data_IF_410642410756
#
_entry.id   IF_410642410756
#
_cell.length_a   1.000
_cell.length_b   1.000
_cell.length_c   1.000
_cell.angle_alpha   90.00
_cell.angle_beta   90.00
_cell.angle_gamma   90.00
#
_symmetry.space_group_name_H-M   'P 1'
#
loop_
_entity.id
_entity.type
_entity.pdbx_description
1 polymer ?
#
# COMPACT_ATOMS: atom_id res chain seq x y z
N UNK A 1 0.30 -8.69 20.53
CA UNK A 1 -0.32 -7.15 20.91
C UNK A 1 0.88 -6.75 20.86
N UNK A 2 1.79 -6.71 21.91
CA UNK A 2 3.47 -5.93 22.45
C UNK A 2 4.18 -5.67 21.35
N UNK A 3 4.82 -7.90 21.02
CA UNK A 3 5.91 -7.75 20.20
C UNK A 3 5.35 -7.59 18.76
N UNK A 4 4.12 -7.32 18.40
CA UNK A 4 3.73 -7.34 16.91
C UNK A 4 4.02 -5.42 17.20
N UNK A 5 3.58 -4.91 17.69
CA UNK A 5 3.42 -3.21 18.21
C UNK A 5 4.98 -2.48 17.90
N UNK A 6 5.88 -3.64 19.15
CA UNK A 6 7.37 -3.26 18.71
C UNK A 6 7.88 -3.49 17.18
N UNK A 7 7.24 -4.90 16.61
CA UNK A 7 8.13 -5.02 15.48
C UNK A 7 7.47 -3.95 14.37
N UNK A 8 6.38 -3.28 14.36
CA UNK A 8 5.69 -2.17 13.66
C UNK A 8 6.43 -1.22 13.85
N UNK A 9 6.72 -0.54 15.12
CA UNK A 9 7.86 0.66 15.66
C UNK A 9 8.95 0.42 14.86
N UNK A 10 9.70 -0.96 14.86
CA UNK A 10 11.45 -0.50 14.19
C UNK A 10 10.95 -0.80 13.49
N UNK A 11 10.19 -1.34 12.25
CA UNK A 11 10.19 -0.67 10.77
C UNK A 11 9.93 0.30 10.44
N UNK A 12 9.02 1.03 11.37
CA UNK A 12 8.14 2.51 11.13
C UNK A 12 9.26 3.45 10.70
N UNK A 13 10.03 3.28 11.63
CA UNK A 13 11.25 4.55 11.51
C UNK A 13 12.08 4.23 10.24
N UNK A 14 12.61 2.81 9.63
CA UNK A 14 13.02 3.33 8.33
C UNK A 14 12.15 3.46 7.42
N UNK A 15 10.98 3.48 6.87
CA UNK A 15 10.16 3.45 6.28
C UNK A 15 9.37 5.11 6.78
N UNK A 16 9.50 5.94 7.55
CA UNK A 16 9.42 7.35 7.87
C UNK A 16 10.66 7.56 6.92
N UNK A 17 11.82 7.51 7.03
CA UNK A 17 13.10 8.29 6.67
C UNK A 17 12.60 8.14 4.94
N UNK A 18 12.27 6.70 4.57
CA UNK A 18 12.30 6.88 2.88
C UNK A 18 11.12 7.05 2.54
N UNK A 19 10.15 7.04 3.05
CA UNK A 19 8.71 8.02 2.52
C UNK A 19 9.29 9.64 2.97
N UNK A 20 10.14 10.32 3.37
CA UNK A 20 10.70 11.69 3.85
C UNK A 20 11.44 11.87 2.87
N UNK A 21 12.15 10.91 2.30
CA UNK A 21 13.38 11.19 1.87
C UNK A 21 14.03 10.48 0.51
N UNK A 22 13.16 9.62 0.52
CA UNK A 22 13.61 8.84 -0.69
C UNK A 22 13.08 9.37 -1.98
N UNK A 23 11.73 9.93 -1.95
CA UNK A 23 11.15 10.55 -3.29
C UNK A 23 12.22 11.91 -3.28
N UNK A 24 12.42 12.55 -2.22
CA UNK A 24 13.99 14.00 -2.58
C UNK A 24 14.76 13.43 -3.38
N UNK A 25 15.19 12.40 -2.30
CA UNK A 25 16.92 12.26 -2.60
C UNK A 25 16.89 11.25 -4.05
N UNK A 26 16.04 10.32 -4.47
CA UNK A 26 16.31 9.66 -6.00
C UNK A 26 15.70 11.04 -6.55
N UNK A 27 14.78 11.80 -6.93
CA UNK A 27 14.60 12.57 -7.64
C UNK A 27 15.44 13.21 -8.12
N UNK A 28 16.16 13.64 -6.78
CA UNK A 28 18.01 14.91 -7.23
C UNK A 28 18.69 13.92 -8.09
N UNK A 29 18.99 12.44 -7.33
CA UNK A 29 19.45 11.56 -8.20
C UNK A 29 19.52 11.25 -9.53
N UNK A 30 18.20 11.17 -9.48
CA UNK A 30 17.59 11.19 -11.61
C UNK A 30 17.62 12.51 -12.17
N UNK A 31 17.53 13.90 -11.42
CA UNK A 31 17.64 14.87 -12.01
C UNK A 31 19.55 14.95 -12.63
N UNK A 32 20.38 14.46 -11.69
CA UNK A 32 21.70 14.52 -11.97
C UNK A 32 22.27 13.62 -13.16
N UNK A 33 21.20 12.63 -13.08
CA UNK A 33 20.94 11.26 -14.12
C UNK A 33 21.02 12.27 -15.69
N UNK A 34 20.09 12.97 -15.37
CA UNK A 34 19.60 13.76 -17.00
C UNK A 34 18.27 12.57 -17.28
N UNK A 35 17.85 11.81 -15.90
CA UNK A 35 16.12 11.44 -16.11
C UNK A 35 15.42 12.19 -15.81
N UNK A 36 14.97 13.27 -16.23
CA UNK A 36 14.21 14.52 -16.45
C UNK A 36 12.70 13.82 -17.05
N UNK A 37 12.83 13.08 -17.86
CA UNK A 37 11.63 12.58 -18.05
C UNK A 37 10.62 11.74 -17.20
N UNK A 38 11.57 10.57 -16.69
CA UNK A 38 10.92 10.03 -15.63
C UNK A 38 10.79 10.67 -13.91
N UNK A 39 11.23 11.83 -14.19
CA UNK A 39 11.24 13.03 -12.74
C UNK A 39 9.27 13.01 -13.08
N UNK A 40 9.27 13.99 -14.16
CA UNK A 40 8.04 14.67 -15.23
C UNK A 40 6.78 13.58 -14.79
N UNK A 41 7.13 12.49 -15.46
CA UNK A 41 6.06 11.15 -15.37
C UNK A 41 5.90 11.18 -13.67
N UNK A 42 6.56 10.43 -13.06
CA UNK A 42 6.41 10.45 -11.53
C UNK A 42 5.41 11.91 -10.53
N UNK A 43 6.01 13.19 -10.71
CA UNK A 43 5.09 14.18 -10.41
C UNK A 43 3.24 14.19 -11.02
N UNK A 44 3.48 14.05 -12.46
CA UNK A 44 2.17 14.02 -13.26
C UNK A 44 1.25 12.60 -11.92
N UNK A 45 2.30 11.42 -12.14
CA UNK A 45 1.51 10.64 -11.35
C UNK A 45 0.96 10.79 -10.21
N UNK A 46 1.70 11.61 -9.56
CA UNK A 46 1.02 11.67 -7.67
C UNK A 46 -0.45 12.71 -7.87
N UNK A 47 0.06 13.57 -8.94
CA UNK A 47 -1.38 14.67 -9.41
C UNK A 47 -2.44 13.91 -9.33
N UNK A 48 -2.63 12.91 -10.24
CA UNK A 48 -3.52 12.03 -10.53
C UNK A 48 -3.78 10.47 -9.89
N UNK A 49 -3.09 10.25 -9.32
CA UNK A 49 -3.04 8.94 -8.28
C UNK A 49 -3.72 8.95 -7.35
N UNK A 50 -4.06 10.44 -6.62
CA UNK A 50 -5.26 11.10 -5.45
C UNK A 50 -6.59 10.49 -6.01
N UNK A 51 -6.71 11.38 -6.98
CA UNK A 51 -8.05 10.59 -7.66
C UNK A 51 -8.45 9.39 -8.09
N UNK A 52 -7.68 8.87 -9.21
CA UNK A 52 -7.31 8.22 -9.58
C UNK A 52 -7.24 6.64 -8.92
N UNK A 53 -6.63 6.66 -7.50
CA UNK A 53 -7.07 5.37 -6.84
C UNK A 53 -8.33 5.73 -6.08
N UNK A 54 -8.78 6.87 -5.73
CA UNK A 54 -10.00 6.51 -4.97
C UNK A 54 -10.91 6.32 -5.80
N UNK A 55 -10.87 7.11 -7.36
CA UNK A 55 -12.12 6.62 -7.72
C UNK A 55 -12.31 5.03 -8.21
N UNK A 56 -10.83 4.50 -8.55
CA UNK A 56 -10.69 2.97 -8.97
C UNK A 56 -11.14 2.29 -7.46
N UNK A 57 -11.08 2.81 -6.03
CA UNK A 57 -11.58 2.01 -4.93
C UNK A 57 -13.08 2.09 -5.03
N UNK A 58 -13.39 2.89 -5.73
CA UNK A 58 -15.17 3.36 -5.32
C UNK A 58 -16.15 2.06 -5.40
N UNK A 59 -15.41 1.17 -6.39
CA UNK A 59 -16.71 -0.03 -6.64
C UNK A 59 -16.30 -1.18 -5.42
N UNK A 60 -15.33 -0.70 -4.50
CA UNK A 60 -15.60 -1.90 -3.30
C UNK A 60 -16.49 -1.42 -2.36
N UNK A 61 -16.86 0.03 -2.88
CA UNK A 61 -18.37 0.96 -2.04
C UNK A 61 -19.80 -0.54 -2.11
N UNK A 62 -19.66 -1.01 -3.50
CA UNK A 62 -20.52 -1.58 -3.74
C UNK A 62 -20.96 -3.06 -2.62
N UNK A 63 -19.98 -3.55 -2.01
CA UNK A 63 -19.52 -4.40 -1.04
C UNK A 63 -19.40 -3.91 0.02
N UNK A 64 -19.33 -2.65 0.60
CA UNK A 64 -19.19 -1.67 2.02
C UNK A 64 -20.14 -1.42 2.51
N UNK A 65 -21.72 -1.19 1.43
CA UNK A 65 -23.17 -0.93 1.89
C UNK A 65 -23.60 -1.52 2.35
N UNK A 66 -23.90 -2.88 1.61
CA UNK A 66 -24.74 -4.16 2.36
C UNK A 66 -23.45 -4.86 3.45
N UNK A 67 -22.48 -4.27 3.42
CA UNK A 67 -21.97 -5.06 4.94
C UNK A 67 -22.30 -4.57 6.01
N UNK A 68 -22.71 -2.91 5.82
CA UNK A 68 -22.62 -1.65 7.03
C UNK A 68 -24.44 -2.63 7.14
N UNK A 69 -25.65 -2.19 6.22
CA UNK A 69 -27.00 -2.89 6.55
C UNK A 69 -26.78 -4.12 7.07
N UNK A 70 -26.24 -5.34 7.11
CA UNK A 70 -26.32 -6.39 7.35
C UNK A 70 -25.42 -6.55 8.71
N UNK A 71 -24.81 -5.36 9.32
CA UNK A 71 -23.97 -5.33 10.47
C UNK A 71 -24.98 -4.75 11.54
N UNK A 72 -25.84 -3.41 11.06
CA UNK A 72 -26.50 -3.17 11.52
C UNK A 72 -28.09 -3.98 12.05
N UNK A 73 -28.26 -4.70 10.92
CA UNK A 73 -29.53 -5.45 11.08
C UNK A 73 -29.10 -6.44 12.64
N UNK A 74 -27.64 -7.11 12.79
CA UNK A 74 -27.56 -8.21 13.66
C UNK A 74 -26.77 -9.35 12.70
N UNK A 75 -27.01 -9.25 11.90
CA UNK A 75 -26.41 -9.97 10.58
C UNK A 75 -25.29 -10.26 10.91
N UNK A 76 -24.13 -10.75 11.63
CA UNK A 76 -22.58 -10.51 11.95
C UNK A 76 -22.01 -11.48 10.86
N UNK A 77 -22.34 -12.56 10.32
CA UNK A 77 -21.56 -13.58 8.87
C UNK A 77 -22.27 -12.87 7.69
N UNK A 78 -23.19 -12.24 7.30
CA UNK A 78 -23.15 -11.25 6.09
C UNK A 78 -22.05 -10.02 5.87
N UNK A 79 -22.35 -9.62 6.90
CA UNK A 79 -21.61 -8.46 7.18
C UNK A 79 -20.21 -8.39 6.90
N UNK A 80 -19.95 -9.32 7.64
CA UNK A 80 -18.33 -9.73 7.65
C UNK A 80 -17.74 -10.20 6.05
N UNK A 81 -18.81 -11.36 5.46
CA UNK A 81 -18.74 -11.57 4.31
C UNK A 81 -18.27 -10.69 3.43
N UNK A 82 -19.55 -9.66 3.33
CA UNK A 82 -19.23 -8.02 2.65
C UNK A 82 -17.99 -7.52 2.66
N UNK A 83 -17.90 -7.32 4.12
CA UNK A 83 -16.99 -6.70 4.62
C UNK A 83 -15.68 -7.05 4.05
N UNK A 84 -15.28 -8.48 4.24
CA UNK A 84 -14.25 -8.91 3.40
C UNK A 84 -13.68 -8.77 2.09
N UNK A 85 -14.84 -8.96 0.93
CA UNK A 85 -15.18 -8.83 -0.36
C UNK A 85 -14.64 -7.57 -0.61
N UNK A 86 -15.24 -6.63 -0.08
CA UNK A 86 -14.55 -4.70 -0.16
C UNK A 86 -13.30 -4.50 0.20
N UNK A 87 -12.77 -5.59 1.42
CA UNK A 87 -11.12 -5.13 1.79
C UNK A 87 -10.45 -6.05 0.65
N UNK A 88 -10.66 -7.14 0.33
CA UNK A 88 -10.16 -7.84 -0.71
C UNK A 88 -9.84 -7.01 -2.19
N UNK A 89 -11.04 -6.40 -2.54
CA UNK A 89 -10.90 -5.35 -3.30
C UNK A 89 -10.18 -3.94 -3.45
N UNK A 90 -10.53 -3.84 -2.44
CA UNK A 90 -9.52 -2.15 -1.79
C UNK A 90 -8.06 -2.85 -1.72
N UNK A 91 -7.86 -3.84 -1.24
CA UNK A 91 -5.80 -4.48 -1.82
C UNK A 91 -5.69 -4.71 -2.51
N UNK A 92 -6.69 -5.36 -3.54
CA UNK A 92 -6.30 -5.78 -5.00
C UNK A 92 -5.86 -4.19 -5.76
N UNK A 93 -6.83 -3.29 -5.31
CA UNK A 93 -6.72 -2.28 -6.69
C UNK A 93 -5.21 -1.45 -6.18
N UNK A 94 -5.13 -1.14 -4.91
CA UNK A 94 -4.19 -1.12 -4.24
C UNK A 94 -2.79 -1.75 -4.82
N UNK A 95 -2.42 -3.03 -4.76
CA UNK A 95 -1.73 -4.03 -5.13
C UNK A 95 -1.19 -3.31 -6.61
N UNK A 96 -2.52 -3.65 -7.57
CA UNK A 96 -2.31 -3.67 -8.85
C UNK A 96 -1.37 -2.32 -8.92
N UNK A 97 -2.09 -1.08 -8.46
CA UNK A 97 -1.56 0.09 -8.49
C UNK A 97 -0.06 0.17 -8.17
N UNK A 98 0.82 -0.58 -7.22
CA UNK A 98 1.70 -0.40 -6.99
C UNK A 98 2.58 -1.39 -8.19
N UNK A 99 1.89 -2.65 -7.93
CA UNK A 99 2.56 -3.32 -9.52
C UNK A 99 2.86 -2.27 -10.50
N UNK A 100 1.60 -1.95 -11.00
CA UNK A 100 2.08 -1.10 -12.00
C UNK A 100 3.05 -0.52 -12.28
N UNK A 101 2.80 0.91 -11.31
CA UNK A 101 4.05 2.09 -10.88
C UNK A 101 5.48 1.04 -10.83
N UNK A 102 5.99 -0.03 -10.40
CA UNK A 102 7.20 -0.69 -10.49
C UNK A 102 7.39 -1.23 -11.62
N UNK A 103 6.81 -2.11 -12.29
CA UNK A 103 6.62 -2.40 -13.36
C UNK A 103 6.98 -1.50 -14.85
N UNK A 104 5.98 -0.02 -14.39
CA UNK A 104 6.48 0.80 -15.76
C UNK A 104 7.72 1.85 -15.29
N UNK A 105 8.28 2.18 -14.03
CA UNK A 105 9.60 2.57 -13.82
C UNK A 105 11.16 1.27 -13.98
N UNK A 106 10.83 0.22 -13.96
CA UNK A 106 11.36 -0.61 -13.68
C UNK A 106 12.20 -0.83 -14.87
N UNK A 107 11.49 -1.24 -16.16
CA UNK A 107 11.56 -1.13 -17.31
C UNK A 107 11.62 0.26 -18.62
N UNK A 108 11.98 1.47 -18.25
CA UNK A 108 12.83 2.45 -18.01
C UNK A 108 13.94 2.79 -17.55
N UNK A 109 14.38 1.92 -16.25
CA UNK A 109 15.09 1.91 -15.78
C UNK A 109 16.41 1.68 -16.46
N UNK A 110 17.53 2.62 -16.69
CA UNK A 110 18.94 2.15 -17.04
C UNK A 110 19.98 1.39 -16.10
N UNK A 111 21.06 0.73 -16.58
CA UNK A 111 21.99 0.06 -15.68
C UNK A 111 22.51 0.53 -14.31
N UNK A 112 22.82 2.31 -14.63
CA UNK A 112 23.13 3.51 -13.78
C UNK A 112 22.35 3.62 -12.75
N UNK A 113 20.45 3.74 -13.64
CA UNK A 113 20.05 4.72 -12.98
C UNK A 113 18.89 3.56 -12.09
N UNK A 114 19.07 2.20 -12.03
CA UNK A 114 18.14 1.38 -11.58
C UNK A 114 17.82 1.78 -10.05
N UNK A 115 18.92 1.79 -9.29
CA UNK A 115 18.40 1.86 -7.74
C UNK A 115 17.55 3.40 -7.49
N UNK A 116 17.95 4.75 -7.88
CA UNK A 116 16.91 5.69 -7.81
C UNK A 116 15.93 5.85 -8.15
N UNK A 117 15.73 4.74 -9.52
CA UNK A 117 14.13 4.69 -10.43
C UNK A 117 13.44 3.96 -9.27
N UNK A 118 14.52 2.83 -8.79
CA UNK A 118 13.61 2.04 -7.71
C UNK A 118 12.90 2.31 -6.43
N UNK A 119 13.73 3.49 -5.75
CA UNK A 119 13.32 4.48 -4.99
C UNK A 119 12.06 5.48 -5.01
N UNK A 120 12.47 6.21 -6.55
CA UNK A 120 11.51 7.01 -6.83
C UNK A 120 9.98 6.42 -7.32
N UNK A 121 9.63 5.43 -7.85
CA UNK A 121 8.78 4.53 -8.06
C UNK A 121 7.98 4.19 -6.52
N UNK A 122 8.93 3.58 -5.63
CA UNK A 122 8.40 3.93 -4.48
C UNK A 122 7.62 4.88 -3.99
N UNK A 123 8.42 5.98 -3.97
CA UNK A 123 7.62 7.14 -3.30
C UNK A 123 6.24 7.62 -4.33
N UNK A 124 6.48 7.36 -5.68
CA UNK A 124 4.83 7.73 -6.97
C UNK A 124 4.41 6.85 -6.38
N UNK A 125 4.60 5.10 -5.87
CA UNK A 125 3.64 4.21 -5.80
C UNK A 125 2.75 4.72 -4.73
N UNK A 126 3.29 5.10 -3.39
CA UNK A 126 3.29 4.94 -1.75
C UNK A 126 2.20 6.31 -1.33
N UNK A 127 3.06 6.88 -1.84
CA UNK A 127 2.98 8.91 -1.59
C UNK A 127 1.49 9.18 -1.23
N UNK A 128 0.51 8.45 -2.57
CA UNK A 128 -1.01 8.75 -2.93
C UNK A 128 -1.65 8.04 -2.00
N UNK A 129 -1.13 6.97 -1.46
CA UNK A 129 -1.72 5.50 -0.08
C UNK A 129 -1.74 5.91 0.93
N UNK A 130 -0.35 6.69 1.39
CA UNK A 130 -0.04 7.04 2.40
C UNK A 130 -1.12 8.13 3.03
N UNK A 131 -1.30 9.23 2.02
CA UNK A 131 -2.44 10.19 2.29
C UNK A 131 -3.64 9.91 2.05
N UNK A 132 -4.00 9.08 1.48
CA UNK A 132 -5.41 8.63 1.79
C UNK A 132 -5.40 7.82 3.16
N UNK A 133 -4.18 6.91 3.31
CA UNK A 133 -4.95 6.25 4.82
C UNK A 133 -4.83 7.37 5.89
N UNK A 134 -4.32 8.38 6.06
CA UNK A 134 -4.58 9.40 6.68
C UNK A 134 -5.50 9.87 6.48
N UNK A 135 -5.85 10.80 5.61
CA UNK A 135 -7.69 10.53 5.42
C UNK A 135 -8.46 9.70 6.13
N UNK A 136 -8.73 8.67 5.75
CA UNK A 136 -9.27 7.15 6.32
C UNK A 136 -8.85 7.15 7.86
N UNK A 137 -7.70 7.84 8.39
CA UNK A 137 -7.60 7.46 9.92
C UNK A 137 -8.19 8.63 10.36
N UNK A 138 -7.93 9.96 9.88
CA UNK A 138 -9.06 11.29 10.46
C UNK A 138 -10.71 10.81 10.61
N UNK A 139 -10.90 10.23 9.63
CA UNK A 139 -12.37 9.72 9.64
C UNK A 139 -12.60 8.35 10.47
N UNK A 140 -11.84 7.97 11.25
CA UNK A 140 -11.63 6.75 12.21
C UNK A 140 -11.83 5.08 12.07
N UNK A 141 -10.98 5.50 10.51
CA UNK A 141 -10.96 4.06 9.81
C UNK A 141 -9.24 3.93 10.19
N UNK A 142 -8.83 2.88 11.29
CA UNK A 142 -7.45 2.79 11.71
C UNK A 142 -6.92 1.63 10.77
N UNK A 143 -7.82 1.04 10.01
CA UNK A 143 -7.41 -0.23 9.23
C UNK A 143 -6.66 -0.03 8.08
N UNK A 144 -6.98 1.46 7.33
CA UNK A 144 -5.80 1.83 6.24
C UNK A 144 -4.40 2.05 6.60
N UNK A 145 -3.78 2.23 7.75
CA UNK A 145 -2.83 2.75 8.09
C UNK A 145 -2.41 0.86 8.36
N UNK A 146 -2.42 0.18 8.47
CA UNK A 146 -2.57 -1.49 8.45
C UNK A 146 -2.04 -1.63 7.13
N UNK A 147 -2.89 -1.35 6.30
CA UNK A 147 -2.87 -1.80 4.36
C UNK A 147 -1.86 -1.52 3.97
N UNK A 148 -1.63 0.23 4.29
CA UNK A 148 -0.42 1.02 3.93
C UNK A 148 0.78 0.65 4.66
N UNK A 149 1.29 0.48 5.59
CA UNK A 149 2.28 -0.68 6.28
C UNK A 149 2.69 -1.50 5.50
N UNK A 150 1.52 -2.73 5.30
CA UNK A 150 2.00 -3.80 4.31
C UNK A 150 2.62 -3.80 2.84
N UNK A 151 1.73 -2.59 2.31
CA UNK A 151 1.97 -2.00 1.12
C UNK A 151 3.38 -1.64 0.90
N UNK A 152 3.98 -1.16 1.90
CA UNK A 152 5.49 -0.02 1.89
C UNK A 152 6.22 -1.47 2.25
N UNK A 153 5.93 -2.51 2.96
CA UNK A 153 6.81 -3.59 3.53
C UNK A 153 7.05 -4.08 1.71
N UNK A 154 5.81 -4.76 1.25
CA UNK A 154 5.77 -5.31 -0.01
C UNK A 154 6.21 -4.77 -0.85
N UNK A 155 6.76 -3.47 -0.85
CA UNK A 155 6.94 -2.58 -2.04
C UNK A 155 8.83 -3.01 -1.79
N UNK A 156 9.33 -2.48 -0.77
CA UNK A 156 10.47 -2.32 -0.12
C UNK A 156 11.44 -4.13 -0.36
N UNK A 157 10.55 -5.41 -0.04
CA UNK A 157 10.88 -6.36 -0.05
C UNK A 157 10.89 -6.77 -1.80
N UNK A 158 10.62 -5.87 -2.84
CA UNK A 158 10.55 -6.75 -3.66
C UNK A 158 11.63 -5.19 -4.69
N UNK A 159 12.03 -4.53 -4.00
CA UNK A 159 12.93 -3.59 -4.56
C UNK A 159 14.54 -4.52 -4.08
N UNK A 160 14.10 -5.13 -3.10
CA UNK A 160 15.33 -5.56 -2.63
C UNK A 160 15.57 -7.22 -3.21
N UNK A 161 14.33 -7.60 -4.25
CA UNK A 161 14.57 -9.18 -4.49
C UNK A 161 14.97 -8.36 -6.00
N UNK A 162 14.77 -7.31 -6.71
CA UNK A 162 15.20 -6.89 -7.77
C UNK A 162 16.53 -6.72 -7.67
N UNK A 163 16.87 -6.30 -7.10
CA UNK A 163 18.54 -5.81 -6.82
C UNK A 163 19.49 -7.08 -6.90
N UNK A 164 18.38 -7.84 -5.67
CA UNK A 164 19.49 -9.12 -5.40
C UNK A 164 19.50 -10.36 -6.97
N UNK A 165 18.31 -10.14 -7.18
CA UNK A 165 18.18 -11.44 -8.14
C UNK A 165 17.56 -10.88 -9.56
N UNK A 166 16.92 -10.02 -10.35
CA UNK A 166 17.27 -9.54 -10.94
C UNK A 166 15.44 -9.31 -11.46
N UNK A 167 14.77 -8.44 -12.61
CA UNK A 167 13.44 -8.26 -12.22
C UNK A 167 12.67 -9.68 -13.07
N UNK A 168 11.71 -10.11 -11.83
CA UNK A 168 10.97 -11.32 -12.54
C UNK A 168 9.36 -10.88 -11.81
N UNK A 169 8.91 -10.84 -12.76
CA UNK A 169 7.22 -10.67 -12.96
C UNK A 169 6.72 -11.40 -11.92
N UNK A 170 7.10 -12.84 -12.02
CA UNK A 170 6.48 -13.97 -11.09
C UNK A 170 7.19 -13.55 -9.87
N UNK A 171 8.31 -12.75 -9.54
CA UNK A 171 8.84 -13.04 -7.89
C UNK A 171 8.06 -11.85 -7.70
N UNK A 172 7.55 -10.14 -8.52
CA UNK A 172 7.17 -9.28 -7.48
C UNK A 172 5.58 -10.00 -7.17
N UNK A 173 4.79 -10.74 -8.50
CA UNK A 173 3.61 -10.98 -8.30
C UNK A 173 3.20 -11.66 -6.47
N UNK A 174 4.36 -12.79 -6.42
CA UNK A 174 4.62 -13.57 -5.52
C UNK A 174 4.76 -12.64 -4.11
N UNK A 175 5.80 -11.85 -4.22
CA UNK A 175 6.02 -10.88 -2.66
C UNK A 175 4.79 -9.77 -2.71
N UNK A 176 4.36 -9.25 -3.61
CA UNK A 176 2.94 -8.71 -3.05
C UNK A 176 2.20 -10.09 -2.37
N UNK A 177 1.67 -10.72 -3.48
CA UNK A 177 0.83 -11.59 -2.91
C UNK A 177 1.15 -11.98 -1.63
N UNK A 178 1.69 -12.73 -1.24
CA UNK A 178 2.61 -13.28 0.10
C UNK A 178 2.03 -11.92 1.26
N UNK A 179 2.57 -10.88 1.15
CA UNK A 179 2.91 -9.87 2.18
C UNK A 179 1.55 -9.19 2.31
N UNK A 180 0.72 -8.86 1.04
CA UNK A 180 -0.57 -8.71 1.07
C UNK A 180 -1.57 -9.57 2.03
N UNK A 181 -1.31 -10.97 1.80
CA UNK A 181 -2.02 -11.76 2.17
C UNK A 181 -2.29 -11.61 3.74
N UNK A 182 -1.09 -12.16 4.39
CA UNK A 182 -0.33 -11.35 5.95
C UNK A 182 -1.62 -10.23 6.59
N UNK A 183 -1.33 -9.31 5.31
CA UNK A 183 -1.46 -7.79 6.00
C UNK A 183 -3.39 -7.98 6.23
N UNK A 184 -3.88 -8.75 4.99
CA UNK A 184 -5.17 -9.12 5.51
C UNK A 184 -5.49 -9.84 6.31
N UNK A 185 -4.59 -11.33 6.59
CA UNK A 185 -5.41 -11.98 8.00
C UNK A 185 -4.81 -11.07 9.24
N UNK A 186 -3.90 -10.20 9.33
CA UNK A 186 -3.52 -9.04 10.52
C UNK A 186 -4.36 -8.14 10.59
N UNK A 187 -5.31 -7.70 10.04
CA UNK A 187 -5.96 -6.83 10.04
C UNK A 187 -7.67 -7.21 10.42
N UNK A 188 -7.96 -8.34 9.78
CA UNK A 188 -9.36 -8.96 10.18
C UNK A 188 -8.77 -10.12 11.77
N UNK A 189 -7.55 -9.65 12.12
CA UNK A 189 -7.55 -10.44 13.36
C UNK A 189 -7.27 -8.69 14.54
N UNK A 190 -7.34 -8.14 13.99
CA UNK A 190 -7.38 -6.54 15.02
C UNK A 190 -8.54 -6.26 14.95
N UNK A 191 -9.52 -6.37 14.30
CA UNK A 191 -10.97 -6.41 13.71
C UNK A 191 -11.67 -7.39 15.44
N UNK A 192 -11.69 -8.25 14.92
CA UNK A 192 -12.14 -9.16 15.55
C UNK A 192 -11.59 -9.01 16.84
N UNK A 193 -10.06 -8.86 17.53
CA UNK A 193 -9.83 -8.64 18.87
C UNK A 193 -10.65 -7.14 19.30
N UNK A 194 -10.89 -6.03 18.71
CA UNK A 194 -11.43 -4.82 19.21
C UNK A 194 -12.95 -5.45 18.99
N UNK A 195 -13.92 -5.94 18.45
CA UNK A 195 -15.23 -6.14 18.88
C UNK A 195 -15.08 -6.69 20.17
N UNK A 196 -14.28 -8.11 20.21
CA UNK A 196 -14.47 -8.87 21.34
C UNK A 196 -14.03 -7.53 22.84
N UNK A 197 -13.21 -7.01 22.29
CA UNK A 197 -12.48 -6.40 24.01
C UNK A 197 -14.24 -5.42 23.98
N UNK A 198 -14.77 -5.00 22.85
CA UNK A 198 -15.98 -3.85 23.81
C UNK A 198 -17.18 -4.90 23.98
N UNK A 199 -17.36 -6.03 23.93
CA UNK A 199 -17.94 -6.74 24.41
C UNK A 199 -18.04 -7.62 25.71
N UNK A 200 -17.40 -7.07 26.35
CA UNK A 200 -16.62 -7.08 27.63
C UNK A 200 -16.80 -5.84 28.37
N UNK A 201 -17.10 -4.56 27.97
CA UNK A 201 -17.64 -3.41 28.79
C UNK A 201 -18.95 -3.28 28.05
#
# INVERSE_FOLDING_TARGET
>A
MEAFARLLAVLAVPLGILNMFGGVVSGIWLAILGEWGLIGYGILALLVAGMGLGLAMAPGLIFAGPAAVMLEKGNKIGGYFFGLLSTIYTVGVLTAWCILVLIYYTKHADADSIIPVLIWSYGIATGPIVWLAQKDLQSGNEYAMITTFFIEAAYILTILAILLVGVSLLNVLVIFGVVMSIGLIVQFSVAYLAEKSRAYY
#
